data_IF_815561282337
#
_entry.id   IF_815561282337
#
_cell.length_a   1.000
_cell.length_b   1.000
_cell.length_c   1.000
_cell.angle_alpha   90.00
_cell.angle_beta   90.00
_cell.angle_gamma   90.00
#
_symmetry.space_group_name_H-M   'P 1'
#
loop_
_entity.id
_entity.type
_entity.pdbx_description
1 polymer ?
#
# COMPACT_ATOMS: atom_id res chain seq x y z
N UNK A 1 19.07 14.86 -5.77
CA UNK A 1 17.57 14.40 -4.91
C UNK A 1 17.61 13.68 -5.72
N UNK A 2 17.71 12.45 -4.76
CA UNK A 2 16.56 11.54 -6.16
C UNK A 2 14.95 11.18 -5.49
N UNK A 3 14.64 10.58 -6.67
CA UNK A 3 13.07 10.03 -6.18
C UNK A 3 12.49 9.40 -4.97
N UNK A 4 11.56 10.39 -4.61
CA UNK A 4 11.31 9.37 -2.98
C UNK A 4 9.56 9.91 -2.89
N UNK A 5 9.18 8.47 -2.95
CA UNK A 5 7.59 8.39 -2.62
C UNK A 5 7.43 8.71 -1.34
N UNK A 6 6.20 9.41 -0.21
CA UNK A 6 5.99 9.21 0.62
C UNK A 6 4.60 9.24 0.92
N UNK A 7 4.00 7.98 1.49
CA UNK A 7 2.55 7.85 1.41
C UNK A 7 1.70 8.85 2.14
N UNK A 8 2.20 9.34 3.14
CA UNK A 8 1.39 10.59 3.85
C UNK A 8 1.22 12.05 2.96
N UNK A 9 2.33 12.18 2.12
CA UNK A 9 2.17 13.60 1.72
C UNK A 9 1.44 13.14 0.19
N UNK A 10 1.27 11.79 -0.19
CA UNK A 10 0.59 11.42 -1.34
C UNK A 10 -1.17 11.52 -1.46
N UNK A 11 -1.06 10.74 -0.06
CA UNK A 11 -2.54 10.89 0.65
C UNK A 11 -3.31 12.11 1.02
N UNK A 12 -2.37 12.99 1.29
CA UNK A 12 -2.67 14.24 1.66
C UNK A 12 -2.82 15.25 0.47
N UNK A 13 -1.91 14.81 -0.89
CA UNK A 13 -2.31 15.15 -2.02
C UNK A 13 -3.64 14.84 -2.40
N UNK A 14 -4.06 13.91 -2.40
CA UNK A 14 -5.52 13.60 -2.44
C UNK A 14 -6.37 13.79 -2.32
N UNK A 15 -6.62 14.15 -0.65
CA UNK A 15 -7.67 14.35 0.21
C UNK A 15 -7.95 15.86 -0.20
N UNK A 16 -6.55 17.08 -0.39
CA UNK A 16 -6.22 18.32 -0.75
C UNK A 16 -7.05 18.46 -2.07
N UNK A 17 -6.73 17.50 -2.88
CA UNK A 17 -7.29 17.31 -4.22
C UNK A 17 -8.60 17.69 -3.97
N UNK A 18 -9.25 16.51 -3.88
CA UNK A 18 -10.58 16.33 -3.77
C UNK A 18 -11.40 17.22 -3.33
N UNK A 19 -11.47 17.78 -2.13
CA UNK A 19 -11.45 18.87 -1.16
C UNK A 19 -11.73 20.38 -2.47
N UNK A 20 -10.63 20.57 -2.90
CA UNK A 20 -10.27 21.63 -3.99
C UNK A 20 -11.67 21.23 -5.27
N UNK A 21 -11.56 20.24 -5.63
CA UNK A 21 -12.81 19.98 -6.97
C UNK A 21 -14.00 20.24 -6.94
N UNK A 22 -14.33 19.29 -5.24
CA UNK A 22 -15.63 19.55 -4.75
C UNK A 22 -15.92 21.19 -4.37
N UNK A 23 -15.03 22.26 -4.34
CA UNK A 23 -15.35 23.49 -4.30
C UNK A 23 -15.55 24.15 -5.92
N UNK A 24 -14.39 23.93 -6.49
CA UNK A 24 -14.31 24.38 -7.70
C UNK A 24 -15.59 24.18 -8.52
N UNK A 25 -15.99 22.77 -8.69
CA UNK A 25 -17.34 22.46 -9.12
C UNK A 25 -18.66 22.95 -8.68
N UNK A 26 -18.83 23.57 -7.47
CA UNK A 26 -19.86 23.89 -6.72
C UNK A 26 -19.92 26.01 -7.15
N UNK A 27 -18.44 26.21 -7.28
CA UNK A 27 -18.26 27.45 -8.34
C UNK A 27 -18.71 27.63 -10.12
N UNK A 28 -18.37 26.55 -10.34
CA UNK A 28 -18.52 26.66 -12.42
C UNK A 28 -20.31 26.49 -12.31
N UNK A 29 -20.83 25.23 -11.40
CA UNK A 29 -22.08 25.27 -11.79
C UNK A 29 -23.17 26.54 -11.00
N UNK A 30 -22.64 27.72 -10.30
CA UNK A 30 -22.85 28.71 -9.86
C UNK A 30 -22.87 29.65 -11.00
N UNK A 31 -21.86 29.45 -11.83
CA UNK A 31 -21.43 30.41 -13.12
C UNK A 31 -22.17 29.98 -14.12
N UNK A 32 -22.35 28.70 -14.09
CA UNK A 32 -22.86 28.03 -15.41
C UNK A 32 -24.55 28.48 -15.13
N UNK A 33 -25.21 28.58 -14.09
CA UNK A 33 -26.55 28.36 -13.51
C UNK A 33 -26.53 30.20 -13.66
N UNK A 34 -25.83 30.84 -13.53
CA UNK A 34 -26.20 32.32 -13.40
C UNK A 34 -25.83 32.84 -14.74
N UNK A 35 -24.64 32.44 -15.66
CA UNK A 35 -25.09 32.86 -17.03
C UNK A 35 -25.77 32.24 -17.62
N UNK A 36 -26.38 31.02 -17.46
CA UNK A 36 -27.85 30.76 -17.95
C UNK A 36 -29.10 31.19 -17.80
N UNK A 37 -29.20 32.29 -16.31
CA UNK A 37 -30.47 32.87 -16.12
C UNK A 37 -30.44 34.27 -16.62
N UNK A 38 -29.28 34.83 -16.67
CA UNK A 38 -28.81 35.86 -17.43
C UNK A 38 -29.13 36.10 -19.10
N UNK A 39 -29.36 35.18 -19.84
CA UNK A 39 -29.44 34.39 -21.21
C UNK A 39 -30.72 34.45 -21.39
N UNK A 40 -30.94 33.33 -20.13
CA UNK A 40 -32.45 33.65 -20.24
C UNK A 40 -33.49 34.86 -20.24
N UNK A 41 -33.10 35.64 -19.42
CA UNK A 41 -33.65 37.23 -19.13
C UNK A 41 -33.81 37.72 -20.28
N UNK A 42 -32.55 37.92 -21.16
CA UNK A 42 -32.28 38.44 -22.30
C UNK A 42 -32.99 37.96 -23.38
N UNK A 43 -33.22 36.69 -23.44
CA UNK A 43 -33.76 35.79 -24.78
C UNK A 43 -35.38 36.28 -24.50
N UNK A 44 -35.90 36.49 -23.32
CA UNK A 44 -37.07 36.81 -22.84
C UNK A 44 -37.71 38.32 -23.11
N UNK A 45 -37.17 39.01 -23.60
CA UNK A 45 -37.40 40.22 -23.37
C UNK A 45 -37.38 40.90 -22.37
N UNK A 46 -36.97 40.36 -21.17
CA UNK A 46 -37.13 40.87 -19.76
C UNK A 46 -36.05 42.47 -20.10
N UNK A 47 -34.84 41.96 -20.19
CA UNK A 47 -33.90 43.20 -20.17
C UNK A 47 -33.58 43.39 -21.52
N UNK A 48 -33.55 45.01 -21.75
CA UNK A 48 -33.82 45.25 -23.28
C UNK A 48 -32.97 46.30 -23.08
N UNK A 49 -32.25 46.79 -24.20
CA UNK A 49 -31.58 48.23 -24.57
C UNK A 49 -29.99 47.78 -25.08
N UNK A 50 -29.68 48.74 -25.45
CA UNK A 50 -28.61 48.33 -26.18
C UNK A 50 -27.36 47.72 -25.29
N UNK A 51 -27.58 48.36 -24.19
CA UNK A 51 -26.31 47.71 -22.99
C UNK A 51 -26.65 46.44 -22.64
N UNK A 52 -27.65 45.88 -22.76
CA UNK A 52 -28.01 44.42 -22.38
C UNK A 52 -27.51 43.14 -23.58
N UNK A 53 -27.94 43.81 -25.18
CA UNK A 53 -27.70 43.50 -25.89
C UNK A 53 -26.11 43.15 -26.31
N UNK A 54 -25.08 43.91 -25.80
CA UNK A 54 -23.55 44.30 -25.59
C UNK A 54 -23.27 43.07 -24.53
N UNK A 55 -23.65 42.96 -23.75
CA UNK A 55 -23.66 42.26 -22.33
C UNK A 55 -24.01 40.58 -22.57
N UNK A 56 -24.95 40.37 -23.93
CA UNK A 56 -25.51 39.22 -24.32
C UNK A 56 -24.58 38.83 -25.01
N UNK A 57 -23.27 39.67 -25.91
CA UNK A 57 -22.51 39.32 -26.80
C UNK A 57 -21.04 39.17 -25.86
N UNK A 58 -21.14 39.70 -25.14
CA UNK A 58 -19.62 39.08 -24.54
C UNK A 58 -19.75 38.08 -23.18
N UNK A 59 -21.07 37.61 -22.77
CA UNK A 59 -21.47 36.23 -21.87
C UNK A 59 -21.51 35.21 -23.48
N UNK A 60 -22.38 35.48 -24.31
CA UNK A 60 -21.92 34.29 -25.41
C UNK A 60 -20.66 33.91 -26.00
N UNK A 61 -19.86 35.07 -26.31
CA UNK A 61 -18.83 34.46 -27.13
C UNK A 61 -17.71 34.22 -26.08
N UNK A 62 -17.46 34.96 -25.14
CA UNK A 62 -15.93 34.98 -24.35
C UNK A 62 -16.45 34.64 -23.30
N UNK A 63 -17.58 34.58 -22.21
CA UNK A 63 -17.63 34.22 -20.79
C UNK A 63 -18.12 32.94 -20.81
N UNK A 64 -19.10 32.31 -21.23
CA UNK A 64 -19.92 31.56 -21.19
C UNK A 64 -19.08 30.28 -21.72
N UNK A 65 -18.09 30.29 -22.89
CA UNK A 65 -17.39 29.38 -23.41
C UNK A 65 -16.34 29.03 -22.50
N UNK A 66 -15.33 30.37 -22.03
CA UNK A 66 -14.57 30.24 -20.56
C UNK A 66 -15.13 29.33 -19.60
N UNK A 67 -16.29 29.59 -18.99
CA UNK A 67 -16.95 28.67 -18.38
C UNK A 67 -16.95 27.33 -18.62
N UNK A 68 -17.31 26.69 -20.14
CA UNK A 68 -16.99 25.56 -20.25
C UNK A 68 -16.11 24.99 -20.16
N UNK A 69 -15.08 26.04 -20.66
CA UNK A 69 -13.62 25.22 -20.77
C UNK A 69 -12.94 25.08 -19.40
N UNK A 70 -13.12 26.07 -18.70
CA UNK A 70 -12.80 25.89 -17.09
C UNK A 70 -13.69 24.32 -16.62
N UNK A 71 -14.89 24.02 -16.86
CA UNK A 71 -15.71 22.85 -16.67
C UNK A 71 -14.79 21.65 -17.49
N UNK A 72 -14.61 21.85 -18.48
CA UNK A 72 -13.67 20.37 -19.00
C UNK A 72 -12.40 20.19 -18.42
N UNK A 73 -11.91 21.04 -18.09
CA UNK A 73 -10.40 20.64 -17.48
C UNK A 73 -10.72 20.31 -16.07
N UNK A 74 -11.51 20.81 -15.37
CA UNK A 74 -12.43 20.81 -13.89
C UNK A 74 -12.31 18.67 -14.10
N UNK A 75 -13.53 18.79 -14.84
CA UNK A 75 -13.52 17.33 -15.43
C UNK A 75 -12.82 16.47 -15.80
N UNK A 76 -11.94 16.44 -16.39
CA UNK A 76 -10.57 16.05 -16.70
C UNK A 76 -9.61 15.54 -15.28
N UNK A 77 -9.36 16.63 -14.72
CA UNK A 77 -8.72 16.43 -13.31
C UNK A 77 -9.22 15.73 -11.97
N UNK A 78 -10.71 15.35 -12.46
CA UNK A 78 -11.27 14.42 -11.65
C UNK A 78 -10.95 13.02 -12.43
N UNK A 79 -10.45 13.26 -13.36
CA UNK A 79 -10.21 11.77 -13.84
C UNK A 79 -8.68 11.61 -13.60
N UNK A 80 -8.32 12.59 -14.12
CA UNK A 80 -6.72 12.11 -13.80
C UNK A 80 -6.44 11.51 -12.41
N UNK A 81 -7.22 12.35 -11.48
CA UNK A 81 -7.17 12.12 -9.96
C UNK A 81 -7.31 10.85 -9.44
N UNK A 82 -8.38 10.46 -10.56
CA UNK A 82 -8.69 8.73 -9.99
C UNK A 82 -7.89 7.63 -10.74
N UNK A 83 -6.99 8.01 -11.53
CA UNK A 83 -5.49 7.70 -12.22
C UNK A 83 -4.57 8.08 -11.24
N UNK A 84 -3.95 8.62 -10.70
CA UNK A 84 -3.31 9.01 -10.04
C UNK A 84 -3.53 8.20 -8.23
N UNK A 85 -4.92 8.31 -8.07
CA UNK A 85 -5.25 7.68 -6.54
C UNK A 85 -4.57 5.85 -7.06
N UNK A 86 -5.12 5.58 -8.26
CA UNK A 86 -4.89 4.28 -8.61
C UNK A 86 -3.73 4.32 -8.31
N UNK A 87 -2.55 5.25 -8.84
CA UNK A 87 -1.20 4.93 -9.31
C UNK A 87 -0.52 4.94 -7.42
N UNK A 88 -1.23 6.05 -6.48
CA UNK A 88 -0.51 5.63 -5.55
C UNK A 88 -1.03 4.51 -4.69
N UNK A 89 -1.61 4.09 -5.32
CA UNK A 89 -2.49 2.72 -4.21
C UNK A 89 -1.30 1.83 -4.18
N UNK A 90 -0.81 1.84 -5.67
CA UNK A 90 -0.04 0.57 -5.94
C UNK A 90 1.56 0.80 -5.42
N UNK A 91 2.01 1.81 -4.84
CA UNK A 91 3.25 2.11 -4.70
C UNK A 91 3.00 2.21 -3.04
N UNK A 92 1.89 2.88 -2.49
CA UNK A 92 1.56 2.75 -0.79
C UNK A 92 2.10 1.93 -0.21
N UNK A 93 1.48 0.46 -0.61
CA UNK A 93 2.07 -1.01 0.05
C UNK A 93 2.94 -1.01 0.61
N UNK A 94 4.47 -0.42 -0.40
CA UNK A 94 5.50 -0.78 0.13
C UNK A 94 6.01 0.51 1.12
N UNK A 95 5.58 0.99 1.41
CA UNK A 95 6.01 2.29 2.38
C UNK A 95 6.21 3.03 1.98
N UNK A 96 7.10 4.14 2.70
CA UNK A 96 8.05 5.22 2.27
C UNK A 96 8.72 4.50 1.15
N UNK A 97 9.09 5.28 0.07
CA UNK A 97 10.63 4.31 -0.78
C UNK A 97 11.25 5.73 -1.21
N UNK A 98 12.26 5.53 -0.64
CA UNK A 98 13.52 6.30 -1.24
C UNK A 98 14.50 5.42 -2.62
N UNK A 99 14.59 5.64 -3.93
CA UNK A 99 14.95 5.12 -5.23
C UNK A 99 16.30 5.10 -4.45
N UNK A 100 17.06 6.23 -3.92
CA UNK A 100 18.40 5.48 -3.73
C UNK A 100 18.77 4.87 -2.75
N UNK A 101 18.13 4.62 -1.77
CA UNK A 101 18.46 3.79 -0.15
C UNK A 101 17.82 2.15 -0.79
N UNK A 102 16.79 1.88 -1.72
CA UNK A 102 16.48 0.91 -2.60
C UNK A 102 17.78 0.43 -3.09
N UNK A 103 18.13 0.99 -4.19
CA UNK A 103 19.19 0.78 -4.82
C UNK A 103 20.86 0.51 -4.18
N UNK A 104 20.91 1.06 -2.73
CA UNK A 104 21.49 0.60 -2.02
C UNK A 104 21.39 -0.57 -1.63
N UNK A 105 20.57 -0.89 -0.96
CA UNK A 105 19.81 -1.96 -0.43
C UNK A 105 20.43 -3.09 -1.37
N UNK A 106 19.77 -3.23 -2.72
CA UNK A 106 19.77 -4.32 -3.86
C UNK A 106 21.23 -4.41 -4.19
N UNK A 107 22.31 -3.46 -4.25
CA UNK A 107 23.99 -3.50 -4.38
C UNK A 107 24.34 -4.76 -3.03
N UNK A 108 23.94 -4.11 -2.16
CA UNK A 108 24.34 -4.85 -0.83
C UNK A 108 23.99 -6.55 -0.53
N UNK A 109 22.58 -6.57 -1.00
CA UNK A 109 22.10 -8.24 -1.01
C UNK A 109 23.07 -8.51 -2.33
N UNK A 110 23.23 -8.07 -3.64
CA UNK A 110 23.84 -9.09 -4.58
C UNK A 110 25.41 -9.45 -4.24
N UNK A 111 25.89 -8.19 -3.58
CA UNK A 111 27.13 -8.16 -2.67
C UNK A 111 27.08 -9.75 -1.61
N UNK A 112 26.04 -9.95 -1.10
CA UNK A 112 25.95 -11.18 -0.30
C UNK A 112 25.49 -12.49 -0.83
N UNK A 113 25.13 -12.32 -1.82
CA UNK A 113 24.63 -13.21 -2.62
C UNK A 113 25.90 -14.10 -3.02
N UNK A 114 26.72 -13.07 -4.00
CA UNK A 114 28.09 -13.39 -4.11
C UNK A 114 29.09 -13.87 -3.47
N UNK A 115 28.81 -13.56 -1.99
CA UNK A 115 29.97 -13.79 -0.76
C UNK A 115 29.06 -15.79 -0.59
N UNK A 116 27.91 -15.67 -0.59
CA UNK A 116 27.55 -17.01 0.27
C UNK A 116 27.70 -18.14 -1.14
N UNK A 117 27.65 -17.78 -2.56
CA UNK A 117 27.92 -18.58 -3.52
C UNK A 117 29.60 -18.84 -3.76
N UNK A 118 30.40 -17.74 -3.40
CA UNK A 118 31.89 -18.13 -2.80
C UNK A 118 32.07 -19.14 -1.85
N UNK A 119 31.35 -19.44 -0.73
CA UNK A 119 31.52 -20.10 0.40
C UNK A 119 30.99 -21.25 0.17
N UNK A 120 29.81 -21.59 -0.51
CA UNK A 120 29.64 -22.78 -1.13
C UNK A 120 30.27 -23.42 -2.31
N UNK A 121 31.16 -22.46 -3.01
CA UNK A 121 32.21 -23.29 -3.75
C UNK A 121 33.55 -23.67 -2.97
N UNK A 122 33.64 -22.82 -2.12
CA UNK A 122 34.67 -23.57 -1.44
C UNK A 122 34.59 -24.37 -0.29
N UNK A 123 33.90 -24.84 0.07
CA UNK A 123 33.23 -26.04 1.03
C UNK A 123 32.98 -27.41 -0.09
N UNK A 124 32.56 -27.01 -1.32
CA UNK A 124 32.93 -28.00 -2.45
C UNK A 124 33.99 -28.95 -2.75
N UNK A 125 34.72 -27.38 -2.98
CA UNK A 125 36.42 -27.63 -2.90
C UNK A 125 36.89 -28.23 -2.07
N UNK A 126 37.16 -28.25 -1.15
CA UNK A 126 37.35 -28.64 0.49
C UNK A 126 37.01 -29.98 0.31
N UNK A 127 35.86 -30.53 0.13
CA UNK A 127 34.98 -32.03 0.33
C UNK A 127 35.62 -33.07 -0.45
N UNK A 128 36.06 -31.89 -1.94
CA UNK A 128 36.20 -33.03 -3.00
C UNK A 128 37.97 -33.44 -2.42
N UNK A 129 38.45 -32.47 -1.99
CA UNK A 129 40.06 -32.87 -1.65
C UNK A 129 39.93 -33.47 -0.26
N UNK A 130 38.93 -33.54 0.58
CA UNK A 130 39.44 -34.02 1.97
C UNK A 130 38.74 -35.60 1.72
N UNK A 131 38.12 -35.98 0.61
CA UNK A 131 37.54 -37.33 0.11
C UNK A 131 38.39 -37.87 -0.61
N UNK A 132 39.21 -37.13 -1.43
CA UNK A 132 40.46 -37.93 -2.17
C UNK A 132 41.62 -38.14 -1.43
N UNK A 133 42.00 -37.33 -0.36
CA UNK A 133 43.02 -37.69 0.81
C UNK A 133 42.83 -38.99 1.55
N UNK A 134 41.58 -38.76 2.14
CA UNK A 134 41.24 -40.18 3.29
C UNK A 134 39.60 -40.40 3.31
N UNK A 135 39.27 -41.32 2.39
CA UNK A 135 38.14 -41.81 2.68
C UNK A 135 37.08 -42.06 4.39
N UNK A 136 35.99 -40.97 4.15
CA UNK A 136 35.90 -41.18 5.86
C UNK A 136 36.32 -40.52 7.08
N UNK A 137 36.80 -39.10 6.30
CA UNK A 137 37.42 -38.18 7.10
C UNK A 137 36.13 -37.52 7.74
N UNK A 138 35.88 -37.73 9.33
CA UNK A 138 34.93 -37.34 10.21
C UNK A 138 34.37 -35.94 10.11
N UNK A 139 35.03 -34.82 9.57
CA UNK A 139 34.38 -33.71 8.93
C UNK A 139 33.52 -33.55 7.87
N UNK A 140 33.22 -34.66 7.65
CA UNK A 140 32.95 -34.64 6.28
C UNK A 140 31.33 -34.31 5.96
N UNK A 141 30.65 -34.95 7.35
CA UNK A 141 29.27 -34.15 7.69
C UNK A 141 28.87 -32.74 7.93
N UNK A 142 30.04 -32.28 8.71
CA UNK A 142 30.22 -30.57 9.30
C UNK A 142 29.75 -30.22 8.14
N UNK A 143 30.87 -30.28 6.78
CA UNK A 143 30.88 -29.78 5.03
C UNK A 143 29.66 -29.87 4.73
N UNK A 144 29.27 -31.21 4.41
CA UNK A 144 27.69 -31.47 3.61
C UNK A 144 27.14 -30.18 3.97
N UNK A 145 26.87 -30.36 5.98
CA UNK A 145 25.99 -29.34 6.50
C UNK A 145 25.71 -28.05 6.16
N UNK A 146 27.28 -27.31 6.21
CA UNK A 146 27.50 -26.36 5.83
C UNK A 146 27.40 -25.73 4.74
N UNK A 147 27.45 -26.51 3.70
CA UNK A 147 26.80 -25.89 2.34
C UNK A 147 25.17 -25.98 2.20
N UNK A 148 24.67 -26.91 2.87
CA UNK A 148 22.89 -26.91 2.63
C UNK A 148 22.81 -25.62 3.30
N UNK A 149 22.90 -25.15 4.86
CA UNK A 149 22.22 -23.80 5.46
C UNK A 149 22.97 -22.54 4.28
N UNK A 150 24.10 -22.83 3.68
CA UNK A 150 24.37 -21.75 2.58
C UNK A 150 23.69 -21.98 1.38
N UNK A 151 22.93 -22.73 0.66
CA UNK A 151 22.68 -22.60 -0.30
C UNK A 151 20.87 -22.04 0.10
N UNK A 152 20.58 -22.58 1.38
CA UNK A 152 19.08 -21.86 2.05
C UNK A 152 19.13 -19.90 2.24
N UNK A 153 20.38 -20.01 2.67
CA UNK A 153 20.61 -18.71 2.36
C UNK A 153 21.11 -17.87 1.06
N UNK A 154 21.91 -18.63 0.08
CA UNK A 154 21.51 -18.41 -1.29
C UNK A 154 19.97 -17.59 -2.01
N UNK A 155 18.93 -19.22 -1.34
CA UNK A 155 17.53 -18.51 -1.63
C UNK A 155 16.76 -17.53 -1.04
N UNK A 156 17.24 -17.24 0.27
CA UNK A 156 16.84 -16.29 0.96
C UNK A 156 16.49 -14.96 0.45
N UNK A 157 18.78 -14.80 -0.03
CA UNK A 157 18.82 -13.45 -0.46
C UNK A 157 18.26 -13.24 -1.69
N UNK A 158 18.46 -14.03 -2.92
CA UNK A 158 17.79 -14.37 -3.95
C UNK A 158 16.30 -13.30 -3.62
N UNK A 159 15.37 -14.24 -3.12
CA UNK A 159 14.07 -13.48 -2.95
C UNK A 159 13.69 -12.46 -2.51
N UNK A 160 14.94 -11.55 -1.71
CA UNK A 160 15.43 -10.16 -1.21
C UNK A 160 15.79 -9.49 -2.19
N UNK A 161 16.39 -9.93 -2.98
CA UNK A 161 16.52 -9.14 -4.21
C UNK A 161 15.44 -8.79 -5.42
N UNK A 162 14.57 -10.55 -5.23
CA UNK A 162 13.36 -10.06 -6.26
C UNK A 162 12.20 -8.51 -5.59
N UNK A 163 12.40 -8.77 -3.96
CA UNK A 163 11.38 -7.82 -3.52
C UNK A 163 11.96 -6.23 -3.43
N UNK A 164 13.52 -5.75 -4.09
CA UNK A 164 13.66 -4.90 -3.61
C UNK A 164 14.14 -4.18 -5.58
N UNK A 165 14.18 -5.13 -6.20
CA UNK A 165 13.85 -4.85 -7.83
C UNK A 165 12.55 -4.70 -7.85
N UNK A 166 11.41 -5.64 -7.42
CA UNK A 166 10.01 -5.36 -7.89
C UNK A 166 9.57 -3.42 -7.15
N UNK A 167 10.13 -3.60 -5.73
CA UNK A 167 9.66 -2.06 -5.67
C UNK A 167 10.35 -1.31 -6.25
N UNK A 168 11.46 -1.11 -6.62
CA UNK A 168 12.46 -0.18 -7.54
C UNK A 168 11.71 0.00 -8.70
N UNK A 169 11.06 -1.04 -9.52
CA UNK A 169 10.12 -1.27 -10.65
C UNK A 169 9.30 -0.44 -10.23
N UNK A 170 8.55 -0.72 -9.61
CA UNK A 170 7.21 0.21 -9.12
C UNK A 170 7.25 1.46 -8.79
N UNK A 171 8.47 2.01 -8.07
CA UNK A 171 8.36 3.39 -8.03
C UNK A 171 8.74 4.17 -9.19
N UNK A 172 9.72 3.34 -9.85
CA UNK A 172 10.12 4.14 -11.19
C UNK A 172 8.81 4.22 -12.37
N UNK A 173 7.90 3.02 -12.36
CA UNK A 173 6.64 2.79 -12.65
C UNK A 173 5.78 4.15 -12.59
N UNK A 174 5.14 4.38 -10.89
CA UNK A 174 4.75 5.56 -10.47
C UNK A 174 5.29 6.83 -10.98
N UNK A 175 6.39 7.34 -10.73
CA UNK A 175 6.79 8.43 -11.44
C UNK A 175 7.10 8.70 -12.80
N UNK A 176 6.78 7.54 -13.81
CA UNK A 176 6.72 8.14 -15.33
C UNK A 176 5.16 7.79 -15.12
N UNK A 177 3.97 7.44 -14.66
CA UNK A 177 2.55 7.49 -14.56
C UNK A 177 2.23 8.63 -14.18
N UNK A 178 2.53 9.12 -12.73
CA UNK A 178 2.05 10.51 -12.55
C UNK A 178 2.77 11.30 -13.38
N UNK A 179 4.10 11.93 -13.78
CA UNK A 179 4.49 12.60 -14.91
C UNK A 179 4.01 13.23 -15.54
N UNK A 180 2.69 12.44 -15.83
CA UNK A 180 1.63 12.63 -17.22
C UNK A 180 0.46 13.76 -16.40
N UNK A 181 0.07 13.44 -15.65
CA UNK A 181 -1.15 14.04 -15.07
C UNK A 181 -1.14 15.58 -14.79
N UNK A 182 -2.76 16.12 -14.84
CA UNK A 182 -2.33 17.69 -14.36
C UNK A 182 -2.08 18.49 -15.10
N UNK A 183 -1.08 18.14 -16.12
CA UNK A 183 -0.60 19.52 -16.57
C UNK A 183 -1.10 20.37 -17.69
N UNK A 184 -1.89 19.85 -18.48
CA UNK A 184 -2.84 20.61 -19.40
C UNK A 184 -3.90 21.24 -18.69
N UNK A 185 -4.69 20.53 -17.87
CA UNK A 185 -5.74 21.21 -17.35
C UNK A 185 -5.33 21.85 -16.44
N UNK A 186 -3.80 22.64 -15.51
CA UNK A 186 -3.26 23.59 -14.96
C UNK A 186 -3.05 24.60 -16.05
N UNK A 187 -2.47 24.18 -16.64
CA UNK A 187 -2.48 25.36 -18.16
C UNK A 187 -4.00 26.33 -18.17
N UNK A 188 -4.96 25.39 -18.24
CA UNK A 188 -6.41 25.72 -18.75
C UNK A 188 -6.98 26.63 -17.60
N UNK A 189 -6.60 26.14 -16.27
CA UNK A 189 -6.49 27.30 -15.01
C UNK A 189 -6.29 28.15 -14.89
N UNK A 190 -4.81 28.33 -15.15
CA UNK A 190 -4.11 29.65 -15.04
C UNK A 190 -4.75 30.42 -16.24
N UNK A 191 -4.69 30.09 -17.71
CA UNK A 191 -5.07 30.60 -18.50
C UNK A 191 -6.06 31.33 -18.73
N UNK A 192 -7.48 30.18 -17.34
CA UNK A 192 -8.82 31.17 -16.87
C UNK A 192 -8.72 31.99 -15.84
N UNK A 193 -7.57 31.93 -14.85
CA UNK A 193 -7.54 33.09 -13.91
C UNK A 193 -6.95 34.52 -14.91
N UNK A 194 -5.96 34.06 -15.54
CA UNK A 194 -5.67 35.47 -16.37
C UNK A 194 -7.23 35.81 -17.31
N UNK A 195 -7.63 34.78 -18.20
CA UNK A 195 -8.59 35.59 -18.64
C UNK A 195 -9.52 36.07 -17.91
N UNK A 196 -10.26 36.02 -16.58
CA UNK A 196 -11.09 36.79 -15.93
C UNK A 196 -10.65 37.48 -15.48
N UNK A 197 -9.09 38.06 -14.62
CA UNK A 197 -8.63 39.22 -15.07
C UNK A 197 -8.75 40.58 -15.88
N UNK A 198 -8.50 40.03 -17.49
CA UNK A 198 -9.02 40.44 -19.04
C UNK A 198 -10.05 41.01 -18.78
N UNK A 199 -10.93 40.38 -18.81
CA UNK A 199 -12.33 40.22 -18.68
C UNK A 199 -13.28 41.52 -17.36
N UNK A 200 -12.42 41.30 -16.43
CA UNK A 200 -12.52 42.60 -15.78
C UNK A 200 -12.28 44.02 -16.02
N UNK A 201 -11.68 44.03 -17.12
CA UNK A 201 -11.30 45.46 -17.92
C UNK A 201 -12.24 46.08 -18.85
N UNK A 202 -13.17 44.94 -19.24
CA UNK A 202 -13.95 45.01 -20.16
C UNK A 202 -15.05 46.25 -19.94
N UNK A 203 -15.13 47.55 -20.72
CA UNK A 203 -15.84 48.81 -20.36
C UNK A 203 -16.71 48.80 -21.06
N UNK A 204 -18.37 48.73 -21.05
CA UNK A 204 -19.63 48.56 -21.59
C UNK A 204 -19.58 49.89 -21.29
N UNK A 205 -19.93 50.44 -22.84
CA UNK A 205 -20.69 51.85 -23.24
C UNK A 205 -22.26 52.26 -23.13
N UNK A 206 -22.45 53.27 -22.67
CA UNK A 206 -23.88 53.45 -22.97
C UNK A 206 -24.75 53.19 -24.38
N UNK A 207 -24.04 53.03 -25.42
CA UNK A 207 -24.55 52.95 -26.74
C UNK A 207 -24.87 51.04 -26.93
N UNK A 208 -24.40 50.46 -25.93
CA UNK A 208 -23.93 48.88 -26.24
C UNK A 208 -23.18 48.42 -26.77
N UNK A 209 -21.71 49.17 -27.33
CA UNK A 209 -21.04 48.81 -27.79
C UNK A 209 -19.77 48.06 -26.46
N UNK A 210 -19.26 46.98 -26.49
CA UNK A 210 -17.98 46.82 -25.37
C UNK A 210 -16.67 47.14 -26.05
N UNK A 211 -16.03 47.55 -25.37
CA UNK A 211 -14.45 48.06 -25.53
C UNK A 211 -13.35 47.29 -24.94
N UNK A 212 -12.98 45.97 -26.19
CA UNK A 212 -11.79 45.50 -25.52
C UNK A 212 -10.57 46.22 -25.13
N UNK A 213 -10.55 46.99 -25.58
CA UNK A 213 -9.30 48.72 -25.79
C UNK A 213 -8.37 48.40 -23.82
N UNK A 214 -7.45 47.33 -24.06
CA UNK A 214 -6.73 47.48 -22.56
C UNK A 214 -6.91 45.68 -22.21
N UNK A 215 -7.99 44.76 -22.98
CA UNK A 215 -8.10 43.54 -22.93
C UNK A 215 -7.00 42.54 -24.08
N UNK A 216 -6.16 42.13 -23.18
CA UNK A 216 -6.19 41.09 -23.78
C UNK A 216 -6.59 39.86 -24.71
N UNK A 217 -7.38 40.02 -25.42
CA UNK A 217 -8.18 38.69 -26.39
C UNK A 217 -7.41 37.89 -26.68
N UNK A 218 -6.40 37.65 -26.69
CA UNK A 218 -5.54 36.80 -27.02
C UNK A 218 -5.16 35.67 -25.91
N UNK A 219 -5.23 36.26 -24.56
CA UNK A 219 -5.64 35.47 -23.41
C UNK A 219 -6.77 34.55 -22.99
N UNK A 220 -7.79 35.06 -23.79
CA UNK A 220 -9.33 34.69 -23.98
C UNK A 220 -8.97 33.65 -25.22
N UNK A 221 -7.95 33.95 -25.76
CA UNK A 221 -8.36 33.11 -26.90
C UNK A 221 -7.55 31.86 -26.77
N UNK A 222 -6.38 31.69 -26.12
CA UNK A 222 -5.37 30.81 -25.21
C UNK A 222 -6.44 29.50 -24.80
N UNK A 223 -7.46 30.70 -24.18
CA UNK A 223 -8.07 29.33 -23.32
C UNK A 223 -9.07 28.41 -23.59
N UNK A 224 -9.91 28.90 -24.66
CA UNK A 224 -10.52 28.83 -25.10
C UNK A 224 -9.93 27.92 -26.47
N UNK A 225 -9.04 27.99 -27.25
CA UNK A 225 -8.09 26.96 -28.06
C UNK A 225 -7.28 25.73 -27.01
N UNK A 226 -7.36 26.31 -25.82
CA UNK A 226 -6.21 25.02 -25.15
C UNK A 226 -6.76 23.53 -25.59
N UNK A 227 -5.83 22.77 -25.66
CA UNK A 227 -6.28 21.31 -25.71
C UNK A 227 -5.88 20.70 -24.05
N UNK A 228 -7.23 19.38 -23.59
CA UNK A 228 -6.99 18.66 -22.44
C UNK A 228 -7.12 17.50 -23.30
N UNK A 229 -6.49 16.81 -23.02
CA UNK A 229 -6.11 15.49 -23.12
C UNK A 229 -6.25 14.25 -21.35
N UNK A 230 -7.10 13.63 -21.57
CA UNK A 230 -7.50 12.81 -20.34
C UNK A 230 -6.28 11.27 -20.53
N UNK A 231 -5.73 11.32 -19.21
CA UNK A 231 -4.51 10.24 -19.42
C UNK A 231 -5.08 9.50 -17.90
N UNK A 232 -5.65 8.10 -18.68
CA UNK A 232 -7.08 7.24 -17.63
C UNK A 232 -6.17 6.00 -17.40
N UNK A 233 -6.20 5.39 -16.13
CA UNK A 233 -5.80 3.82 -16.02
C UNK A 233 -6.47 3.09 -15.35
N UNK A 234 -7.86 4.15 -14.44
CA UNK A 234 -8.67 3.31 -13.48
C UNK A 234 -9.49 2.04 -14.43
N UNK A 235 -9.94 0.44 -13.34
CA UNK A 235 -10.78 -0.17 -13.95
C UNK A 235 -12.31 0.34 -12.91
N UNK A 236 -13.28 0.10 -13.99
CA UNK A 236 -14.55 0.59 -13.94
C UNK A 236 -15.36 0.60 -12.40
N UNK A 237 -15.88 1.36 -11.64
CA UNK A 237 -15.79 1.88 -10.44
C UNK A 237 -17.32 0.85 -10.42
N UNK A 238 -17.61 -0.19 -10.06
CA UNK A 238 -18.96 -0.92 -9.77
C UNK A 238 -18.76 -2.00 -9.21
N UNK A 239 -18.37 -1.94 -7.33
CA UNK A 239 -17.98 -3.17 -7.15
C UNK A 239 -18.18 -3.82 -5.38
N UNK A 240 -18.36 -3.00 -4.67
CA UNK A 240 -18.51 -3.16 -3.26
C UNK A 240 -19.87 -3.18 -2.26
N UNK A 241 -20.12 -4.48 -2.46
CA UNK A 241 -21.54 -4.68 -1.22
C UNK A 241 -21.58 -6.07 -0.92
N UNK A 242 -20.40 -6.86 -0.98
CA UNK A 242 -20.47 -8.46 -0.18
C UNK A 242 -19.01 -8.85 -0.21
N UNK A 243 -18.17 -7.57 0.35
CA UNK A 243 -16.67 -8.09 0.23
C UNK A 243 -16.26 -8.25 1.90
N UNK A 244 -16.97 -8.19 2.73
CA UNK A 244 -16.53 -8.30 4.11
C UNK A 244 -16.49 -9.85 4.66
N UNK A 245 -18.28 -10.43 4.29
CA UNK A 245 -18.62 -11.57 4.57
C UNK A 245 -17.61 -12.85 3.66
N UNK A 246 -17.24 -12.41 2.52
CA UNK A 246 -16.55 -13.30 1.92
C UNK A 246 -15.25 -13.17 2.24
N UNK A 247 -14.34 -11.93 2.35
CA UNK A 247 -13.25 -11.70 3.21
C UNK A 247 -13.00 -12.94 4.96
N UNK A 248 -13.95 -12.51 5.14
CA UNK A 248 -14.08 -13.21 6.59
C UNK A 248 -14.03 -14.77 6.33
N UNK A 249 -14.72 -15.56 5.32
CA UNK A 249 -15.07 -16.86 5.24
C UNK A 249 -13.87 -17.38 4.44
N UNK A 250 -12.79 -16.50 3.62
CA UNK A 250 -11.96 -16.69 3.03
C UNK A 250 -10.23 -16.86 4.22
N UNK A 251 -10.53 -15.70 5.30
CA UNK A 251 -9.79 -15.58 6.09
C UNK A 251 -10.33 -17.22 6.97
N UNK A 252 -10.86 -17.13 7.25
CA UNK A 252 -11.10 -18.78 8.24
C UNK A 252 -10.85 -20.01 7.22
N UNK A 253 -10.75 -20.24 6.25
CA UNK A 253 -10.42 -21.27 5.38
C UNK A 253 -9.31 -21.09 5.16
N UNK A 254 -8.46 -20.12 5.20
CA UNK A 254 -6.90 -20.18 4.90
C UNK A 254 -6.16 -20.45 6.16
N UNK A 255 -7.06 -19.74 7.53
CA UNK A 255 -6.32 -20.36 9.17
C UNK A 255 -6.90 -21.44 8.99
N UNK A 256 -7.81 -22.67 8.64
CA UNK A 256 -7.54 -24.15 8.71
C UNK A 256 -6.86 -24.75 8.04
N UNK A 257 -6.51 -24.16 6.96
CA UNK A 257 -5.39 -24.96 5.81
C UNK A 257 -4.28 -25.03 6.40
N UNK A 258 -3.89 -23.50 7.02
CA UNK A 258 -2.32 -23.53 7.75
C UNK A 258 -2.24 -24.33 8.47
N UNK A 259 -3.21 -24.50 9.56
CA UNK A 259 -3.57 -24.84 10.90
C UNK A 259 -3.29 -26.67 10.71
N UNK A 260 -3.59 -27.37 9.74
CA UNK A 260 -3.86 -28.17 8.57
C UNK A 260 -2.31 -29.15 8.47
N UNK A 261 -1.77 -27.95 7.49
CA UNK A 261 -0.68 -27.85 7.31
C UNK A 261 0.68 -28.64 7.93
N UNK A 262 2.21 -29.18 7.12
CA UNK A 262 2.52 -30.25 7.96
C UNK A 262 3.71 -29.31 8.68
N UNK A 263 3.91 -28.21 7.82
CA UNK A 263 4.98 -27.06 8.33
C UNK A 263 4.17 -26.24 9.69
N UNK A 264 2.29 -26.23 9.75
CA UNK A 264 2.04 -25.61 10.89
C UNK A 264 1.70 -26.24 12.01
N UNK A 265 1.76 -27.50 11.81
CA UNK A 265 1.94 -28.73 12.68
C UNK A 265 3.03 -28.77 13.32
N UNK A 266 4.39 -28.80 12.69
CA UNK A 266 5.93 -28.93 12.82
C UNK A 266 6.13 -27.52 14.01
N UNK A 267 5.19 -26.32 13.32
CA UNK A 267 5.57 -25.05 14.38
C UNK A 267 4.49 -25.30 15.61
N UNK A 268 3.42 -26.06 15.72
CA UNK A 268 2.92 -26.00 16.64
C UNK A 268 3.56 -27.29 17.75
N UNK A 269 4.43 -28.02 17.06
CA UNK A 269 4.91 -29.19 17.68
C UNK A 269 6.05 -28.18 18.00
N UNK A 270 6.63 -27.43 18.38
CA UNK A 270 8.19 -26.75 18.24
C UNK A 270 7.27 -25.89 19.46
N UNK A 271 6.26 -25.23 19.59
CA UNK A 271 5.90 -24.37 20.46
C UNK A 271 5.10 -24.79 21.89
N UNK A 272 5.10 -26.29 21.47
CA UNK A 272 4.52 -26.87 22.68
C UNK A 272 5.75 -27.71 23.85
N UNK A 273 6.65 -28.18 22.51
CA UNK A 273 7.58 -29.29 23.35
C UNK A 273 8.92 -28.25 24.08
N UNK A 274 9.00 -27.12 23.19
CA UNK A 274 10.33 -26.29 23.59
C UNK A 274 9.30 -24.72 23.64
N UNK A 275 8.95 -24.41 24.38
CA UNK A 275 8.23 -22.52 23.91
C UNK A 275 9.67 -21.84 24.17
N UNK A 276 10.16 -22.17 25.17
CA UNK A 276 11.25 -21.53 25.16
C UNK A 276 12.46 -21.25 23.94
N UNK A 277 12.19 -22.00 23.34
CA UNK A 277 12.64 -22.12 21.96
C UNK A 277 12.22 -21.43 21.13
N UNK A 278 11.10 -21.45 20.88
CA UNK A 278 10.16 -20.97 19.92
C UNK A 278 9.57 -19.83 20.36
N UNK A 279 9.77 -19.43 21.34
CA UNK A 279 8.94 -17.86 22.12
C UNK A 279 10.62 -16.88 21.85
N UNK A 280 12.15 -17.82 21.35
CA UNK A 280 13.60 -17.14 20.98
C UNK A 280 13.24 -16.70 19.95
N UNK A 281 12.86 -17.44 19.09
CA UNK A 281 12.58 -17.26 17.38
C UNK A 281 11.15 -16.22 17.19
N UNK A 282 10.74 -16.52 17.82
CA UNK A 282 9.54 -15.53 17.87
C UNK A 282 10.16 -13.41 18.09
N UNK A 283 10.87 -13.94 19.05
CA UNK A 283 11.69 -12.74 19.92
C UNK A 283 12.86 -11.73 18.89
N UNK A 284 13.44 -13.33 18.03
CA UNK A 284 14.59 -13.18 17.27
C UNK A 284 14.37 -12.58 15.90
N UNK A 285 13.53 -13.28 15.67
CA UNK A 285 12.98 -12.85 14.27
C UNK A 285 12.18 -11.30 14.20
N UNK A 286 11.88 -10.05 15.54
CA UNK A 286 11.14 -9.12 15.15
C UNK A 286 12.51 -7.98 15.59
N UNK A 287 13.92 -8.86 16.07
CA UNK A 287 15.15 -7.69 16.42
C UNK A 287 15.64 -7.76 14.99
N UNK A 288 15.43 -8.40 13.45
CA UNK A 288 16.03 -8.27 12.51
C UNK A 288 15.42 -7.13 11.37
N UNK A 289 13.84 -6.93 12.41
CA UNK A 289 13.26 -5.99 11.33
C UNK A 289 13.87 -4.63 11.63
N UNK A 290 14.35 -4.77 12.61
CA UNK A 290 14.43 -3.23 13.32
C UNK A 290 16.10 -2.33 13.23
N UNK A 291 17.28 -3.19 13.46
CA UNK A 291 18.36 -2.47 13.43
C UNK A 291 19.30 -2.29 12.16
N UNK A 292 18.20 -2.99 11.37
CA UNK A 292 19.18 -2.58 9.70
C UNK A 292 20.36 -2.98 9.53
N UNK A 293 21.16 -4.29 10.29
CA UNK A 293 22.67 -4.66 10.78
C UNK A 293 22.18 -6.40 10.29
N UNK A 294 22.14 -6.65 8.93
CA UNK A 294 22.05 -8.18 8.58
C UNK A 294 22.94 -8.90 9.44
N UNK A 295 24.40 -8.54 9.05
CA UNK A 295 25.98 -9.04 9.81
C UNK A 295 25.24 -9.53 11.47
N UNK A 296 25.23 -8.96 11.84
CA UNK A 296 25.19 -8.96 13.69
C UNK A 296 24.17 -10.22 13.89
N UNK A 297 23.01 -9.95 13.35
CA UNK A 297 21.85 -10.70 13.00
C UNK A 297 22.17 -12.80 12.69
N UNK A 298 22.80 -12.61 11.55
CA UNK A 298 23.50 -13.76 11.14
C UNK A 298 23.74 -14.65 12.23
N UNK A 299 25.18 -13.75 12.43
CA UNK A 299 25.96 -14.28 13.36
C UNK A 299 25.60 -14.38 14.46
N UNK A 300 24.23 -14.26 15.28
CA UNK A 300 23.68 -14.69 16.40
C UNK A 300 23.17 -15.82 16.20
N UNK A 301 22.08 -16.00 15.42
CA UNK A 301 21.17 -17.65 14.51
C UNK A 301 22.36 -18.27 14.54
N UNK A 302 23.49 -18.31 14.02
CA UNK A 302 24.65 -18.99 13.78
C UNK A 302 25.21 -19.67 15.24
N UNK A 303 25.25 -18.92 15.71
CA UNK A 303 26.21 -19.21 17.03
C UNK A 303 25.05 -19.89 18.22
N UNK A 304 23.72 -19.37 18.04
CA UNK A 304 22.47 -20.32 18.66
C UNK A 304 22.31 -21.44 18.13
N UNK A 305 22.44 -21.82 16.76
CA UNK A 305 22.03 -23.21 16.25
C UNK A 305 23.34 -23.82 16.80
N UNK A 306 24.40 -23.64 16.60
CA UNK A 306 25.64 -24.06 16.97
C UNK A 306 25.42 -24.56 18.76
N UNK A 307 24.58 -23.69 19.36
CA UNK A 307 24.32 -24.38 21.04
C UNK A 307 23.26 -25.47 21.24
N UNK A 308 22.31 -25.36 20.47
CA UNK A 308 20.84 -26.09 21.03
C UNK A 308 20.47 -27.16 20.06
N UNK A 309 21.82 -27.74 19.20
CA UNK A 309 21.54 -28.68 18.42
C UNK A 309 20.04 -28.99 17.27
N UNK A 310 20.30 -30.17 16.50
CA UNK A 310 18.94 -30.53 15.63
C UNK A 310 17.70 -30.26 15.76
N UNK A 311 17.09 -30.09 16.64
CA UNK A 311 15.44 -30.09 17.07
C UNK A 311 15.31 -28.51 16.58
N UNK A 312 16.24 -27.46 16.67
CA UNK A 312 15.89 -25.92 16.74
C UNK A 312 16.39 -25.78 15.07
N UNK A 313 16.52 -26.66 14.20
CA UNK A 313 17.10 -26.68 12.65
C UNK A 313 15.66 -26.26 12.04
N UNK A 314 14.97 -27.84 11.98
CA UNK A 314 13.70 -27.71 11.57
C UNK A 314 12.72 -27.15 11.69
N UNK A 315 12.46 -26.55 12.93
CA UNK A 315 11.43 -25.34 13.02
C UNK A 315 12.01 -23.99 12.97
N UNK A 316 13.31 -23.69 13.22
CA UNK A 316 13.99 -22.20 12.63
C UNK A 316 13.77 -22.23 11.18
N UNK A 317 14.20 -22.98 10.43
CA UNK A 317 13.86 -23.19 8.88
C UNK A 317 12.62 -22.68 8.43
N UNK A 318 11.43 -23.33 9.06
CA UNK A 318 10.19 -23.00 9.05
C UNK A 318 9.44 -21.82 9.24
N UNK A 319 10.31 -21.60 10.47
CA UNK A 319 10.10 -20.47 10.91
C UNK A 319 10.44 -19.44 10.09
N UNK A 320 11.60 -19.17 9.83
CA UNK A 320 12.45 -17.92 9.03
C UNK A 320 11.80 -17.97 7.19
N UNK A 321 11.16 -19.08 7.09
CA UNK A 321 10.18 -19.06 5.66
C UNK A 321 8.77 -18.85 5.90
N UNK A 322 8.17 -19.33 6.53
CA UNK A 322 6.61 -19.38 6.95
C UNK A 322 6.03 -17.97 7.78
N UNK A 323 6.92 -17.48 8.69
CA UNK A 323 6.68 -16.55 9.55
C UNK A 323 6.69 -15.10 9.04
N UNK A 324 6.66 -14.88 7.79
CA UNK A 324 7.05 -13.58 7.28
C UNK A 324 6.07 -12.86 6.79
N UNK A 325 5.53 -11.49 6.67
CA UNK A 325 4.67 -10.70 6.23
C UNK A 325 4.42 -11.26 5.05
N UNK A 326 3.29 -11.87 4.43
CA UNK A 326 2.82 -12.54 3.17
C UNK A 326 2.91 -13.84 3.22
N UNK A 327 3.28 -14.34 4.34
CA UNK A 327 3.65 -15.83 4.81
C UNK A 327 1.99 -16.57 4.71
N UNK A 328 1.73 -17.85 3.92
CA UNK A 328 1.02 -18.48 3.62
C UNK A 328 -0.43 -18.79 4.86
N UNK A 329 0.11 -18.03 5.92
CA UNK A 329 -1.03 -17.43 7.07
C UNK A 329 -1.37 -15.99 7.22
N UNK A 330 -0.46 -15.22 6.28
CA UNK A 330 -1.15 -13.88 6.57
C UNK A 330 -1.91 -13.73 5.31
N UNK A 331 -2.98 -13.26 5.74
CA UNK A 331 -4.67 -12.97 4.99
C UNK A 331 -4.23 -11.89 3.90
N UNK A 332 -3.12 -11.17 4.13
CA UNK A 332 -2.47 -9.54 2.72
C UNK A 332 -2.69 -10.66 1.33
N UNK A 333 -1.94 -11.10 1.69
CA UNK A 333 -1.54 -12.68 0.15
C UNK A 333 -2.71 -12.73 -0.08
N UNK A 334 -4.14 -13.18 0.19
CA UNK A 334 -5.08 -13.80 -0.19
C UNK A 334 -5.85 -13.15 -0.46
N UNK A 335 -5.88 -11.91 0.19
CA UNK A 335 -7.38 -10.69 0.03
C UNK A 335 -6.78 -9.91 -1.28
N UNK A 336 -5.55 -10.19 -1.69
CA UNK A 336 -4.49 -9.42 -2.98
C UNK A 336 -5.11 -9.58 -3.84
N UNK A 337 -5.31 -11.17 -4.06
CA UNK A 337 -5.56 -12.19 -5.52
C UNK A 337 -6.53 -12.14 -5.06
N UNK A 338 -7.29 -12.20 -4.48
CA UNK A 338 -9.19 -12.06 -4.79
C UNK A 338 -9.88 -10.77 -5.23
N UNK A 339 -9.56 -9.51 -4.74
CA UNK A 339 -10.32 -8.44 -4.78
C UNK A 339 -9.76 -7.69 -5.02
N UNK A 340 -8.29 -7.66 -6.13
CA UNK A 340 -7.55 -7.20 -6.86
C UNK A 340 -7.70 -5.64 -6.49
N UNK A 341 -7.53 -5.16 -5.21
CA UNK A 341 -7.52 -4.05 -4.58
C UNK A 341 -6.60 -3.07 -4.93
N UNK A 342 -7.36 -1.76 -5.29
CA UNK A 342 -5.62 -0.85 -4.73
C UNK A 342 -5.01 -0.98 -3.62
N UNK A 343 -3.53 -0.91 -3.58
CA UNK A 343 -2.82 -1.71 -2.82
C UNK A 343 -2.95 -0.73 -1.44
N UNK A 344 -3.25 -1.51 -0.60
CA UNK A 344 -3.01 -0.96 0.97
C UNK A 344 -4.50 -1.47 1.82
N UNK A 345 -4.72 -1.59 3.33
CA UNK A 345 -5.49 -1.45 4.11
C UNK A 345 -6.73 -0.77 3.65
N UNK A 346 -7.79 -1.69 3.12
CA UNK A 346 -9.00 -1.12 3.34
C UNK A 346 -10.31 -1.67 3.98
N UNK A 347 -11.30 -0.62 4.20
CA UNK A 347 -12.50 -1.00 4.97
C UNK A 347 -13.48 -1.94 4.04
N UNK A 348 -14.08 -2.81 4.42
CA UNK A 348 -14.79 -4.29 4.43
C UNK A 348 -15.87 -4.00 4.72
N UNK A 349 -16.70 -3.76 4.39
CA UNK A 349 -18.10 -3.17 4.98
C UNK A 349 -19.17 -4.61 4.41
N UNK A 350 -20.38 -4.67 5.48
CA UNK A 350 -21.45 -5.56 5.31
C UNK A 350 -22.62 -4.86 4.62
N UNK A 351 -23.84 -5.23 5.24
CA UNK A 351 -25.07 -5.00 4.66
C UNK A 351 -25.46 -4.08 5.63
N UNK A 352 -25.11 -4.65 7.02
CA UNK A 352 -25.59 -3.53 8.30
C UNK A 352 -24.44 -2.90 8.32
N UNK A 353 -23.57 -2.16 7.67
CA UNK A 353 -22.97 -1.20 7.78
C UNK A 353 -21.51 -1.69 8.87
N UNK A 354 -21.03 -2.80 9.45
CA UNK A 354 -19.90 -2.81 10.05
C UNK A 354 -19.09 -2.98 9.26
N UNK A 355 -18.09 -2.58 9.47
CA UNK A 355 -16.82 -2.22 9.13
C UNK A 355 -15.14 -3.04 9.66
N UNK A 356 -14.48 -4.25 8.73
CA UNK A 356 -13.49 -4.16 9.09
C UNK A 356 -12.66 -3.95 8.45
N UNK A 357 -11.38 -3.70 8.98
CA UNK A 357 -9.98 -2.73 8.11
C UNK A 357 -9.36 -4.23 7.28
N UNK A 358 -8.82 -4.32 6.50
CA UNK A 358 -8.53 -5.76 5.67
C UNK A 358 -7.13 -6.40 6.18
N UNK A 359 -5.80 -5.54 6.50
CA UNK A 359 -4.66 -6.33 7.67
C UNK A 359 -5.31 -6.74 8.49
N UNK A 360 -6.14 -6.29 9.40
CA UNK A 360 -6.65 -7.16 10.57
C UNK A 360 -6.73 -8.48 11.21
N UNK A 361 -7.05 -9.14 9.53
CA UNK A 361 -7.69 -10.48 9.24
C UNK A 361 -6.11 -11.15 9.27
N UNK A 362 -5.25 -11.06 9.15
CA UNK A 362 -3.91 -11.65 9.45
C UNK A 362 -3.53 -11.40 10.92
N UNK A 363 -3.55 -10.49 11.41
CA UNK A 363 -3.44 -10.62 12.74
C UNK A 363 -4.39 -11.33 13.76
N UNK A 364 -6.02 -10.98 13.55
CA UNK A 364 -6.27 -12.05 14.42
C UNK A 364 -6.55 -13.82 13.83
N UNK A 365 -5.80 -14.32 12.79
CA UNK A 365 -5.40 -15.52 12.78
C UNK A 365 -4.05 -15.47 13.20
N UNK A 366 -3.54 -14.79 13.58
CA UNK A 366 -2.06 -14.94 14.04
C UNK A 366 -2.38 -15.42 15.43
N UNK A 367 -2.97 -14.23 16.32
CA UNK A 367 -3.93 -14.31 17.92
C UNK A 367 -4.26 -15.84 17.93
N UNK A 368 -4.95 -16.05 16.93
CA UNK A 368 -5.62 -17.21 17.11
C UNK A 368 -5.00 -18.35 17.04
N UNK A 369 -3.82 -18.00 16.13
CA UNK A 369 -2.90 -19.71 15.74
C UNK A 369 -1.89 -19.64 17.21
N UNK A 370 -1.39 -18.91 17.59
CA UNK A 370 -0.38 -18.21 18.39
C UNK A 370 -1.12 -19.34 20.20
N UNK A 371 -2.73 -18.56 20.54
CA UNK A 371 -3.17 -18.95 21.68
C UNK A 371 -3.07 -20.59 21.53
N UNK A 372 -3.75 -21.35 20.06
CA UNK A 372 -3.93 -22.50 19.64
C UNK A 372 -2.34 -23.53 20.50
N UNK A 373 -1.30 -22.94 20.54
CA UNK A 373 -0.29 -23.56 20.43
C UNK A 373 1.01 -23.03 21.57
N UNK A 374 0.26 -22.47 22.91
CA UNK A 374 0.51 -22.55 24.14
C UNK A 374 1.06 -21.57 24.02
N UNK A 375 1.41 -20.17 23.38
CA UNK A 375 1.95 -18.79 23.04
C UNK A 375 0.98 -17.64 23.76
N UNK A 376 1.74 -17.16 25.43
CA UNK A 376 1.22 -16.02 26.08
C UNK A 376 0.80 -14.89 25.29
N UNK A 377 -0.38 -14.23 25.42
CA UNK A 377 -0.63 -13.08 24.55
C UNK A 377 0.08 -11.60 24.41
N UNK A 378 1.38 -11.67 25.47
CA UNK A 378 2.20 -10.86 26.11
C UNK A 378 3.42 -11.06 24.86
N UNK A 379 3.78 -12.45 24.67
CA UNK A 379 4.52 -12.66 23.56
C UNK A 379 4.12 -12.67 22.50
N UNK A 380 2.68 -12.89 22.38
CA UNK A 380 2.61 -12.89 20.96
C UNK A 380 2.28 -11.48 20.35
N UNK A 381 2.11 -10.25 21.18
CA UNK A 381 2.11 -8.80 20.96
C UNK A 381 3.16 -8.43 20.74
N UNK A 382 4.27 -8.79 21.15
CA UNK A 382 5.38 -8.69 21.17
C UNK A 382 6.08 -8.96 19.56
N UNK A 383 5.60 -10.33 19.60
CA UNK A 383 6.07 -11.01 18.22
C UNK A 383 4.72 -10.17 16.77
N UNK A 384 3.56 -9.51 16.71
CA UNK A 384 2.90 -8.59 15.83
C UNK A 384 3.50 -7.54 15.62
N UNK A 385 3.73 -6.45 16.64
CA UNK A 385 4.15 -5.10 16.23
C UNK A 385 5.91 -5.22 15.60
N UNK A 386 6.28 -4.37 14.75
CA UNK A 386 7.08 -3.88 14.60
C UNK A 386 7.55 -2.27 15.07
N UNK A 387 8.62 -1.84 15.81
CA UNK A 387 8.62 -1.17 16.40
C UNK A 387 9.92 -0.81 16.42
N UNK A 388 10.27 0.77 15.51
CA UNK A 388 11.88 1.59 15.31
C UNK A 388 12.59 1.29 16.61
N UNK A 389 12.42 0.30 18.07
CA UNK A 389 13.17 0.68 18.79
C UNK A 389 14.45 -1.05 19.18
N UNK A 390 15.42 -1.02 18.82
CA UNK A 390 16.25 -1.95 19.22
C UNK A 390 15.49 -2.86 21.21
N UNK A 391 15.74 -4.35 21.21
CA UNK A 391 15.52 -5.19 22.49
C UNK A 391 14.58 -5.24 22.49
N UNK A 392 14.58 -5.73 23.91
CA UNK A 392 13.36 -6.52 24.60
C UNK A 392 11.77 -5.84 24.75
N UNK A 393 12.22 -5.01 24.09
CA UNK A 393 10.95 -4.16 24.00
C UNK A 393 10.28 -3.62 22.78
N UNK A 394 11.26 -4.52 21.41
CA UNK A 394 10.50 -3.74 19.69
C UNK A 394 9.18 -4.16 20.12
N UNK A 395 8.22 -3.46 19.63
CA UNK A 395 6.56 -3.53 19.54
C UNK A 395 5.62 -3.43 20.83
N UNK A 396 6.06 -3.22 21.74
CA UNK A 396 5.06 -2.71 22.95
C UNK A 396 4.75 -1.38 22.15
N UNK A 397 3.37 -1.25 21.94
CA UNK A 397 2.68 0.14 21.91
C UNK A 397 3.09 0.93 20.86
N UNK A 398 2.86 0.31 19.29
CA UNK A 398 3.09 0.94 18.49
C UNK A 398 2.09 0.96 17.29
N UNK A 399 1.45 0.04 17.34
CA UNK A 399 -0.08 0.00 16.06
C UNK A 399 -1.34 -0.34 17.02
N UNK A 400 -2.17 0.22 17.68
CA UNK A 400 -3.25 -0.23 18.53
C UNK A 400 -4.35 -1.19 18.10
N UNK A 401 -4.31 -0.83 16.44
CA UNK A 401 -5.03 -1.34 16.09
C UNK A 401 -4.83 -3.63 15.87
N UNK A 402 -3.40 -3.64 15.83
CA UNK A 402 -3.08 -4.73 15.58
C UNK A 402 -3.12 -5.01 16.85
N UNK A 403 -2.53 -4.44 17.89
CA UNK A 403 -2.75 -5.12 19.12
C UNK A 403 -3.86 -5.62 19.53
N UNK A 404 -4.96 -4.72 19.17
CA UNK A 404 -6.65 -5.37 19.29
C UNK A 404 -6.94 -6.29 18.81
N UNK A 405 -6.16 -6.38 17.18
CA UNK A 405 -6.86 -7.49 16.67
C UNK A 405 -5.65 -8.90 17.15
N UNK A 406 -4.71 -9.00 17.61
CA UNK A 406 -4.11 -10.04 17.90
C UNK A 406 -5.01 -10.77 19.18
N UNK A 407 -5.26 -9.79 20.37
CA UNK A 407 -5.57 -9.68 21.56
C UNK A 407 -7.15 -9.96 21.18
N UNK A 408 -7.91 -9.93 20.33
CA UNK A 408 -9.17 -10.27 20.00
C UNK A 408 -9.19 -12.29 19.26
N UNK A 409 -8.10 -12.09 18.59
CA UNK A 409 -7.72 -13.73 17.70
C UNK A 409 -7.77 -14.47 19.30
N UNK A 410 -7.20 -13.89 20.21
CA UNK A 410 -7.33 -15.04 21.79
C UNK A 410 -8.15 -15.16 22.03
N UNK A 411 -9.49 -14.12 22.31
CA UNK A 411 -10.44 -14.01 22.45
C UNK A 411 -11.64 -15.08 22.02
N UNK A 412 -11.08 -15.02 21.00
CA UNK A 412 -11.65 -16.16 19.91
C UNK A 412 -11.31 -17.29 20.52
N UNK A 413 -10.43 -17.67 20.16
CA UNK A 413 -9.56 -19.55 20.27
C UNK A 413 -10.49 -19.54 22.18
N UNK A 414 -10.41 -18.65 22.72
CA UNK A 414 -10.87 -19.07 24.24
C UNK A 414 -12.40 -19.39 24.42
N UNK A 415 -12.87 -18.01 23.24
CA UNK A 415 -14.69 -18.42 23.85
C UNK A 415 -14.87 -19.60 22.91
N UNK A 416 -14.23 -20.22 21.78
CA UNK A 416 -14.52 -21.56 20.89
C UNK A 416 -13.39 -22.70 21.47
N UNK A 417 -13.60 -23.03 22.19
CA UNK A 417 -12.62 -24.40 22.39
C UNK A 417 -12.91 -25.54 21.78
N UNK A 418 -11.93 -26.59 21.35
CA UNK A 418 -12.43 -27.52 20.58
C UNK A 418 -12.69 -27.84 19.31
N UNK A 419 -12.22 -26.65 18.66
CA UNK A 419 -12.87 -26.02 17.27
C UNK A 419 -14.31 -25.93 16.85
N UNK A 420 -15.28 -25.51 17.73
CA UNK A 420 -16.43 -24.98 17.99
C UNK A 420 -16.72 -23.74 17.81
N UNK A 421 -15.79 -23.07 16.88
CA UNK A 421 -15.48 -21.72 16.02
C UNK A 421 -15.97 -22.37 14.62
N UNK A 422 -17.29 -21.72 14.31
CA UNK A 422 -17.50 -21.91 12.67
C UNK A 422 -17.38 -20.92 12.06
N UNK A 423 -17.28 -20.79 10.64
CA UNK A 423 -16.90 -19.89 9.60
C UNK A 423 -18.36 -18.55 10.24
N UNK A 424 -19.09 -19.39 10.40
CA UNK A 424 -20.35 -18.36 10.44
C UNK A 424 -20.11 -17.38 11.50
N UNK A 425 -19.59 -18.14 12.91
CA UNK A 425 -19.15 -17.37 14.31
C UNK A 425 -17.82 -16.82 14.08
N UNK A 426 -17.21 -16.93 13.25
CA UNK A 426 -15.88 -16.15 13.28
C UNK A 426 -16.10 -14.92 12.41
N UNK A 427 -17.32 -14.74 10.95
CA UNK A 427 -17.61 -13.89 10.76
C UNK A 427 -18.57 -13.05 11.73
N UNK A 428 -19.14 -13.35 12.35
CA UNK A 428 -20.45 -12.46 13.26
C UNK A 428 -19.28 -12.30 14.19
N UNK A 429 -18.72 -12.55 14.80
CA UNK A 429 -17.61 -11.86 15.59
C UNK A 429 -16.77 -11.17 15.24
N UNK A 430 -16.11 -11.25 14.21
CA UNK A 430 -14.97 -10.39 13.75
C UNK A 430 -15.58 -9.06 13.36
N UNK A 431 -17.03 -9.12 12.40
CA UNK A 431 -17.99 -8.26 11.84
C UNK A 431 -18.31 -7.27 13.18
N UNK A 432 -18.66 -7.61 14.59
CA UNK A 432 -18.78 -7.03 15.48
C UNK A 432 -17.67 -6.39 16.66
N UNK A 433 -16.39 -6.83 16.03
CA UNK A 433 -14.90 -6.75 16.86
C UNK A 433 -14.64 -5.15 16.85
N UNK A 434 -15.23 -4.23 15.89
CA UNK A 434 -14.66 -2.93 15.88
C UNK A 434 -13.46 -2.47 15.10
N UNK A 435 -12.74 -3.58 14.67
CA UNK A 435 -11.50 -3.56 13.83
C UNK A 435 -11.61 -2.73 13.09
N UNK A 436 -11.95 -1.25 12.81
CA UNK A 436 -11.54 -0.38 12.06
C UNK A 436 -11.32 1.03 12.52
N UNK A 437 -10.57 2.29 12.18
CA UNK A 437 -9.79 3.09 12.89
C UNK A 437 -8.29 2.79 13.27
#
# INVERSE_FOLDING_TARGET
MGVKFDVADSTNLISAMRNNLTNVNAIIDRLHAGSRHLIGQLDAGVLQGAAFTAGRGLFCELIIPAITKLSQAVDDLQAELASYEYAHSVVAEEGDLDHDDLKQALRDSEDQLRLIEQQIEQNKDLFTQANGLYPGFDDTGNLMHQSQVLEQLKAQVGIEIDLLEKKIAKLEWFVADVSNYFSDSLQVMKLATQAATELNKVAVETDGSYYTNGVNLLLIQALLEAKISTNDHAPDADGVYHSLEFASNLSYDKLLEWLASEEGQQLRWLALEDPRLFNSMLRNAMVYKVDGNPVGALGAALDYLKQHGWVAFAGGEIFLEKFKTWGDWDMKRYLDEEYHPAPGAFDLRDEQGRDVRSDVFGNVNYGIMLGLWGVDLETALKGANSGNAAGVNAGVNHDELDDRAVAFGFELYKKYPNGTLTKEKYFEELANAKLFE
#
